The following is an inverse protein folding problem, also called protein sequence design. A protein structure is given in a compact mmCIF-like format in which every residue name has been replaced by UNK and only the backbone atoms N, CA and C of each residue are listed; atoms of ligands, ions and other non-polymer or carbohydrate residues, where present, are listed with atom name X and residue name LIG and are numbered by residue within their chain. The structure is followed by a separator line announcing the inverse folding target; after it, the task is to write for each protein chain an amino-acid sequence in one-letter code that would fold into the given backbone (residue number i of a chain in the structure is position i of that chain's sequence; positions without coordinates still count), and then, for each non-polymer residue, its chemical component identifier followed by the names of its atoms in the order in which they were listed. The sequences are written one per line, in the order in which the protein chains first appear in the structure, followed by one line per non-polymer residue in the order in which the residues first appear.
data_IF_485064548184
#
_entry.id   IF_485064548184
#
_cell.length_a   1.000
_cell.length_b   1.000
_cell.length_c   1.000
_cell.angle_alpha   90.00
_cell.angle_beta   90.00
_cell.angle_gamma   90.00
#
_symmetry.space_group_name_H-M   'P 1'
#
loop_
_entity.id
_entity.type
_entity.pdbx_description
1 polymer ?
#
# COMPACT_ATOMS: atom_id res chain seq x y z
N UNK A 1 8.99 16.68 -64.14
CA UNK A 1 10.13 15.96 -62.91
C UNK A 1 10.51 17.40 -62.11
N UNK A 2 9.63 17.38 -60.91
CA UNK A 2 9.98 16.21 -59.93
C UNK A 2 11.13 16.52 -58.50
N UNK A 3 10.90 17.24 -58.08
CA UNK A 3 11.58 18.21 -57.12
C UNK A 3 11.04 16.96 -55.71
N UNK A 4 12.26 16.56 -55.38
CA UNK A 4 12.25 15.56 -54.18
C UNK A 4 11.75 15.73 -52.94
N UNK A 5 10.64 15.42 -53.12
CA UNK A 5 9.30 14.95 -51.62
C UNK A 5 10.28 13.83 -50.69
N UNK A 6 10.49 14.42 -49.72
CA UNK A 6 10.39 12.66 -49.21
C UNK A 6 10.81 13.33 -47.31
N UNK A 7 10.81 14.07 -47.05
CA UNK A 7 10.48 14.54 -45.82
C UNK A 7 9.01 14.06 -45.03
N UNK A 8 9.64 13.06 -44.55
CA UNK A 8 8.15 12.06 -43.42
C UNK A 8 8.79 11.56 -42.48
N UNK A 9 8.59 11.60 -41.29
CA UNK A 9 9.50 10.64 -40.78
C UNK A 9 9.18 9.27 -40.80
N UNK A 10 9.77 8.92 -40.12
CA UNK A 10 10.00 7.16 -39.62
C UNK A 10 10.34 7.08 -38.80
N UNK A 11 10.23 7.82 -36.91
CA UNK A 11 10.19 7.26 -35.97
C UNK A 11 9.26 6.32 -35.56
N UNK A 12 10.16 5.04 -35.97
CA UNK A 12 9.63 3.54 -35.63
C UNK A 12 10.89 2.80 -35.06
N UNK A 13 11.17 2.89 -34.00
CA UNK A 13 12.34 1.73 -33.45
C UNK A 13 12.24 2.38 -31.94
N UNK A 14 11.06 2.36 -31.07
CA UNK A 14 10.89 2.66 -29.80
C UNK A 14 10.05 1.51 -28.75
N UNK A 15 9.63 0.79 -29.60
CA UNK A 15 7.98 0.36 -28.91
C UNK A 15 8.91 -1.39 -28.45
N UNK A 16 9.75 -1.94 -27.75
CA UNK A 16 10.80 -2.99 -27.09
C UNK A 16 11.20 -2.88 -25.76
N UNK A 17 9.93 -2.37 -25.17
CA UNK A 17 9.75 -2.01 -23.93
C UNK A 17 8.72 -2.19 -22.86
N UNK A 18 8.20 -3.52 -23.02
CA UNK A 18 7.13 -3.36 -22.06
C UNK A 18 6.54 -4.61 -21.73
N UNK A 19 7.31 -5.67 -22.04
CA UNK A 19 7.19 -7.45 -21.17
C UNK A 19 7.93 -7.50 -19.65
N UNK A 20 7.76 -6.85 -19.56
CA UNK A 20 8.27 -7.22 -17.51
C UNK A 20 6.66 -8.11 -17.14
N UNK A 21 6.69 -9.37 -16.94
CA UNK A 21 5.76 -9.89 -15.89
C UNK A 21 5.40 -8.92 -14.31
N UNK A 22 4.03 -7.94 -14.30
CA UNK A 22 3.64 -7.10 -13.35
C UNK A 22 3.71 -8.14 -12.07
N UNK A 23 4.16 -9.20 -11.71
CA UNK A 23 3.84 -10.45 -11.16
C UNK A 23 5.30 -10.71 -10.21
N UNK A 24 6.15 -9.94 -10.40
CA UNK A 24 7.52 -10.20 -9.37
C UNK A 24 6.71 -9.15 -8.35
N UNK A 25 6.05 -10.00 -7.38
CA UNK A 25 5.94 -9.15 -6.23
C UNK A 25 7.62 -9.78 -5.31
N UNK A 26 8.07 -9.26 -5.98
CA UNK A 26 9.01 -9.15 -4.82
C UNK A 26 8.55 -9.25 -3.43
N UNK A 27 9.37 -9.66 -2.36
CA UNK A 27 8.93 -9.72 -0.72
C UNK A 27 9.71 -8.35 -0.27
N UNK A 28 8.97 -7.66 -0.81
CA UNK A 28 9.06 -5.61 -0.06
C UNK A 28 7.66 -6.42 0.85
N UNK A 29 7.31 -7.04 0.93
CA UNK A 29 6.10 -7.49 2.46
C UNK A 29 6.89 -6.88 3.43
N UNK A 30 6.67 -6.04 4.43
CA UNK A 30 6.48 -6.03 5.46
C UNK A 30 6.42 -6.91 6.96
N UNK A 31 5.74 -7.97 5.77
CA UNK A 31 5.16 -8.96 6.61
C UNK A 31 6.18 -10.25 7.25
N UNK A 32 6.48 -10.31 8.34
CA UNK A 32 7.18 -11.66 8.64
C UNK A 32 6.72 -12.65 8.04
N UNK A 33 8.16 -13.18 7.88
CA UNK A 33 7.51 -14.79 6.98
C UNK A 33 6.97 -15.82 7.80
N UNK A 34 6.50 -17.13 7.37
CA UNK A 34 5.55 -17.51 8.46
C UNK A 34 6.14 -17.70 10.16
N UNK A 35 4.82 -17.76 10.70
CA UNK A 35 4.80 -17.26 11.86
C UNK A 35 4.49 -18.69 12.71
N UNK A 36 5.71 -18.75 14.43
CA UNK A 36 4.50 -20.10 14.93
C UNK A 36 3.51 -19.64 15.87
N UNK A 37 2.64 -20.91 16.38
CA UNK A 37 1.27 -20.14 16.62
C UNK A 37 1.77 -19.31 18.17
N UNK A 38 2.45 -19.46 18.56
CA UNK A 38 2.99 -18.13 19.86
C UNK A 38 3.09 -16.99 18.99
N UNK A 39 4.48 -16.86 18.63
CA UNK A 39 4.23 -15.64 17.76
C UNK A 39 3.07 -15.01 17.43
N UNK A 40 2.62 -15.65 16.65
CA UNK A 40 1.41 -14.94 15.99
C UNK A 40 0.26 -14.62 17.36
N UNK A 41 -0.01 -14.92 18.49
CA UNK A 41 -0.81 -15.29 19.39
C UNK A 41 -0.04 -13.89 20.03
N UNK A 42 1.70 -13.43 20.17
CA UNK A 42 2.06 -12.79 20.78
C UNK A 42 1.91 -11.20 19.83
N UNK A 43 1.47 -11.28 19.43
CA UNK A 43 1.14 -10.93 18.08
C UNK A 43 0.50 -9.53 17.97
N UNK A 44 -1.16 -10.86 17.72
CA UNK A 44 -2.38 -10.48 18.38
C UNK A 44 -2.46 -9.98 19.57
N UNK A 45 -1.76 -10.09 20.80
CA UNK A 45 -2.26 -8.97 22.08
C UNK A 45 -1.49 -7.66 22.25
N UNK A 46 -0.44 -7.86 21.09
CA UNK A 46 0.09 -6.62 21.09
C UNK A 46 -0.37 -5.65 20.14
N UNK A 47 -1.02 -6.19 19.20
CA UNK A 47 -2.04 -5.69 18.43
C UNK A 47 -3.05 -4.64 18.93
N UNK A 48 -4.37 -5.75 19.94
CA UNK A 48 -5.22 -5.62 20.79
C UNK A 48 -5.01 -4.65 21.56
N UNK A 49 -3.63 -4.90 22.38
CA UNK A 49 -3.37 -3.81 23.17
C UNK A 49 -3.45 -2.21 22.41
N UNK A 50 -2.62 -1.77 21.15
CA UNK A 50 -2.33 -0.87 20.44
C UNK A 50 -3.85 -0.25 19.97
N UNK A 51 -4.57 -1.33 19.75
CA UNK A 51 -6.33 -0.98 19.11
C UNK A 51 -7.27 -0.62 19.97
N UNK A 52 -7.10 -1.07 21.39
CA UNK A 52 -7.77 -0.47 22.20
C UNK A 52 -6.92 1.16 22.88
N UNK A 53 -5.51 1.37 22.69
CA UNK A 53 -5.09 2.74 22.85
C UNK A 53 -5.79 3.67 22.20
N UNK A 54 -5.80 2.98 20.55
CA UNK A 54 -5.82 4.58 19.92
C UNK A 54 -7.84 4.22 20.03
N UNK A 55 -8.76 3.58 20.03
CA UNK A 55 -9.76 3.76 20.31
C UNK A 55 -10.56 4.56 21.28
N UNK A 56 -9.69 4.92 21.80
CA UNK A 56 -10.24 5.69 23.19
C UNK A 56 -9.22 7.03 22.60
N UNK A 57 -8.33 7.93 21.67
CA UNK A 57 -7.69 8.47 21.72
C UNK A 57 -8.30 9.12 20.60
N UNK A 58 -8.74 10.99 21.14
CA UNK A 58 -9.21 11.98 20.81
C UNK A 58 -8.28 12.37 19.52
N UNK A 59 -6.84 12.04 19.65
CA UNK A 59 -5.98 12.89 19.29
C UNK A 59 -5.95 11.94 17.56
N UNK A 60 -6.75 11.51 17.32
CA UNK A 60 -6.39 10.54 15.82
C UNK A 60 -8.14 11.20 15.25
N UNK A 61 -8.73 12.32 15.56
CA UNK A 61 -9.65 13.12 15.23
C UNK A 61 -9.06 14.17 14.58
N UNK A 62 -9.23 14.53 13.36
CA UNK A 62 -8.90 16.47 13.28
C UNK A 62 -9.20 17.44 13.90
N UNK A 63 -10.56 17.05 14.67
CA UNK A 63 -10.27 18.25 15.71
C UNK A 63 -9.83 18.40 17.11
N UNK A 64 -9.19 17.31 16.89
CA UNK A 64 -8.70 16.33 18.68
C UNK A 64 -9.81 16.48 19.77
N UNK A 65 -11.08 16.18 19.33
CA UNK A 65 -12.44 15.98 20.23
C UNK A 65 -12.76 15.29 20.44
N UNK A 66 -12.66 13.86 19.26
CA UNK A 66 -13.28 12.89 18.83
C UNK A 66 -12.79 11.67 19.02
N UNK A 67 -12.87 10.43 19.62
CA UNK A 67 -12.45 9.18 19.60
C UNK A 67 -12.95 7.98 18.65
N UNK A 68 -13.00 7.25 18.76
CA UNK A 68 -13.75 5.95 18.22
C UNK A 68 -14.82 5.58 19.08
N UNK A 69 -14.56 5.83 20.36
CA UNK A 69 -15.51 5.48 21.56
C UNK A 69 -16.53 6.53 21.56
N UNK A 70 -16.29 7.47 21.13
CA UNK A 70 -16.99 8.62 20.99
C UNK A 70 -18.58 8.21 20.69
N UNK A 71 -18.71 7.63 19.68
CA UNK A 71 -20.02 7.27 18.85
C UNK A 71 -19.96 5.59 19.18
N UNK A 72 -18.83 4.52 19.71
CA UNK A 72 -19.02 3.58 19.56
C UNK A 72 -19.13 2.95 21.30
N UNK A 73 -19.61 3.01 22.01
CA UNK A 73 -19.86 2.64 23.78
C UNK A 73 -19.61 1.05 24.20
N UNK A 74 -18.38 1.16 24.54
CA UNK A 74 -17.74 0.02 24.87
C UNK A 74 -19.33 -1.04 26.03
N UNK A 75 -20.11 0.02 26.70
CA UNK A 75 -20.73 -0.68 27.67
C UNK A 75 -22.32 -0.79 27.16
#
# INVERSE_FOLDING_TARGET
MGLRNHAIALVAASIVGFTAPANTAEPSGVHPGPMSRQEAFARADALTALGRQMFFDPSLSASGKQACSSCHDPN
#
